data_IF_812693244218
#
_entry.id   IF_812693244218
#
_cell.length_a   1.000
_cell.length_b   1.000
_cell.length_c   1.000
_cell.angle_alpha   90.00
_cell.angle_beta   90.00
_cell.angle_gamma   90.00
#
_symmetry.space_group_name_H-M   'P 1'
#
loop_
_entity.id
_entity.type
_entity.pdbx_description
1 polymer ?
#
# COMPACT_ATOMS: atom_id res chain seq x y z
N UNK A 1 2.04 -6.42 -24.64
CA UNK A 1 1.84 -5.44 -24.14
C UNK A 1 2.85 -5.25 -22.78
N UNK A 2 3.30 -3.89 -22.65
CA UNK A 2 4.07 -3.72 -21.87
C UNK A 2 3.94 -4.17 -20.45
N UNK A 3 4.54 -4.75 -19.75
CA UNK A 3 3.79 -5.28 -18.61
C UNK A 3 4.02 -3.59 -16.93
N UNK A 4 2.63 -3.54 -16.97
CA UNK A 4 2.50 -2.39 -16.04
C UNK A 4 2.70 -2.35 -14.67
N UNK A 5 4.08 -1.15 -14.46
CA UNK A 5 4.92 -1.11 -13.20
C UNK A 5 3.76 -1.56 -11.93
N UNK A 6 2.96 -0.97 -11.86
CA UNK A 6 1.76 -0.73 -10.60
C UNK A 6 0.63 -1.73 -11.15
N UNK A 7 0.25 -2.64 -11.49
CA UNK A 7 -0.71 -3.50 -11.69
C UNK A 7 -0.96 -4.17 -10.47
N UNK A 8 -1.77 -4.43 -9.43
CA UNK A 8 -2.54 -4.94 -8.22
C UNK A 8 -2.40 -6.47 -8.80
N UNK A 9 -2.47 -6.80 -9.71
CA UNK A 9 -3.18 -8.25 -10.49
C UNK A 9 -1.62 -8.93 -10.77
N UNK A 10 -0.71 -9.04 -9.64
CA UNK A 10 0.76 -9.43 -10.06
C UNK A 10 0.03 -11.19 -10.11
N UNK A 11 0.84 -11.57 -11.01
CA UNK A 11 1.12 -12.79 -11.01
C UNK A 11 1.42 -14.40 -10.18
N UNK A 12 1.09 -15.52 -9.41
CA UNK A 12 1.09 -16.18 -8.33
C UNK A 12 2.65 -15.90 -7.85
N UNK A 13 3.81 -15.87 -9.28
CA UNK A 13 4.83 -16.57 -9.20
C UNK A 13 6.06 -15.18 -8.42
N UNK A 14 5.21 -13.70 -8.83
CA UNK A 14 5.16 -12.72 -8.71
C UNK A 14 4.94 -12.55 -7.34
N UNK A 15 3.89 -13.03 -6.95
CA UNK A 15 3.46 -12.84 -5.11
C UNK A 15 4.58 -13.68 -4.12
N UNK A 16 4.99 -14.60 -4.50
CA UNK A 16 5.72 -15.63 -3.76
C UNK A 16 7.24 -15.10 -4.10
N UNK A 17 7.44 -14.63 -5.05
CA UNK A 17 9.29 -14.10 -4.87
C UNK A 17 9.29 -12.67 -4.14
N UNK A 18 8.16 -11.53 -4.46
CA UNK A 18 8.05 -10.56 -3.27
C UNK A 18 8.20 -10.92 -1.94
N UNK A 19 7.20 -12.20 -1.29
CA UNK A 19 7.34 -12.34 0.19
C UNK A 19 8.73 -12.53 0.55
N UNK A 20 9.52 -13.53 -0.47
CA UNK A 20 11.01 -13.26 0.32
C UNK A 20 11.87 -12.32 0.40
N UNK A 21 11.69 -11.32 -0.36
CA UNK A 21 12.06 -9.71 -0.07
C UNK A 21 11.53 -9.14 1.44
N UNK A 22 10.31 -9.44 2.08
CA UNK A 22 10.01 -8.90 2.96
C UNK A 22 10.68 -9.21 4.22
N UNK A 23 10.86 -8.17 5.06
CA UNK A 23 11.48 -8.05 6.67
C UNK A 23 10.72 -8.70 7.22
N UNK A 24 11.73 -9.53 8.26
CA UNK A 24 10.70 -10.60 9.08
C UNK A 24 10.78 -9.24 10.36
N UNK A 25 11.37 -8.50 10.56
CA UNK A 25 11.64 -7.76 11.85
C UNK A 25 11.21 -6.03 12.04
N UNK A 26 11.29 -6.13 12.75
CA UNK A 26 11.18 -4.74 13.30
C UNK A 26 12.50 -3.60 12.94
N UNK A 27 13.07 -4.43 12.96
CA UNK A 27 15.13 -4.29 12.72
C UNK A 27 15.51 -4.13 11.46
N UNK A 28 14.48 -4.98 10.70
CA UNK A 28 14.80 -5.50 9.09
C UNK A 28 14.01 -4.64 8.46
N UNK A 29 12.87 -3.63 9.04
CA UNK A 29 12.34 -2.58 8.37
C UNK A 29 12.79 -1.30 7.95
N UNK A 30 12.86 -1.18 7.13
CA UNK A 30 14.19 0.10 6.81
C UNK A 30 12.82 1.22 7.18
N UNK A 31 13.87 2.63 7.24
CA UNK A 31 13.25 4.27 7.30
C UNK A 31 11.77 3.85 8.92
N UNK A 32 10.89 4.25 9.02
CA UNK A 32 9.66 4.67 9.52
C UNK A 32 10.42 5.19 11.26
N UNK A 33 11.01 5.56 11.56
CA UNK A 33 11.98 5.45 12.66
C UNK A 33 10.97 5.47 14.16
N UNK A 34 9.83 6.79 14.12
CA UNK A 34 8.52 7.34 14.92
C UNK A 34 8.17 6.03 14.96
N UNK A 35 7.48 5.59 14.40
CA UNK A 35 6.88 4.41 14.25
C UNK A 35 7.11 3.48 15.10
N UNK A 36 8.02 2.88 14.24
CA UNK A 36 8.86 2.05 14.94
C UNK A 36 9.24 1.97 16.46
N UNK A 37 9.75 3.08 16.97
CA UNK A 37 10.62 3.31 18.26
C UNK A 37 9.12 3.18 19.04
N UNK A 38 7.67 3.77 18.48
CA UNK A 38 6.19 3.71 19.51
C UNK A 38 6.01 2.02 19.45
N UNK A 39 5.66 0.95 17.92
CA UNK A 39 5.57 -0.70 18.12
C UNK A 39 6.45 -1.18 18.89
N UNK A 40 7.89 -0.75 18.74
CA UNK A 40 8.72 -1.45 20.03
C UNK A 40 7.90 -1.87 21.13
N UNK A 41 7.61 0.27 21.78
CA UNK A 41 7.08 0.32 23.29
C UNK A 41 5.85 -0.68 23.64
N UNK A 42 5.28 -0.75 22.69
CA UNK A 42 3.64 -0.95 23.07
C UNK A 42 3.90 -2.77 23.01
N UNK A 43 4.35 -3.36 21.92
CA UNK A 43 4.90 -4.99 21.90
C UNK A 43 5.37 -5.27 22.72
N UNK A 44 6.56 -4.51 23.90
CA UNK A 44 7.23 -5.10 24.79
C UNK A 44 6.35 -4.91 26.14
N UNK A 45 5.40 -3.66 26.23
CA UNK A 45 4.42 -4.10 26.81
C UNK A 45 3.47 -4.83 27.26
N UNK A 46 2.85 -5.65 25.83
CA UNK A 46 2.16 -5.88 25.90
C UNK A 46 2.77 -7.55 26.47
N UNK A 47 3.65 -7.64 25.57
CA UNK A 47 4.41 -9.07 26.20
C UNK A 47 4.67 -9.34 27.59
N UNK A 48 5.28 -8.20 28.11
CA UNK A 48 5.33 -8.02 29.73
C UNK A 48 4.07 -8.10 30.46
N UNK A 49 3.02 -8.08 30.60
CA UNK A 49 1.77 -8.03 30.55
C UNK A 49 1.10 -9.74 30.59
N UNK A 50 1.30 -9.91 28.92
CA UNK A 50 1.02 -11.58 28.93
C UNK A 50 -0.60 -11.07 28.16
N UNK A 51 -0.85 -10.10 27.63
CA UNK A 51 -1.71 -9.16 27.00
C UNK A 51 -1.43 -9.21 25.76
N UNK A 52 -2.70 -9.82 24.85
CA UNK A 52 -2.68 -9.12 23.37
C UNK A 52 -3.06 -7.59 23.06
N UNK A 53 -2.05 -7.42 22.21
CA UNK A 53 -1.98 -6.10 21.64
C UNK A 53 -3.37 -5.25 21.66
N UNK A 54 -3.18 -4.20 21.57
CA UNK A 54 -4.42 -3.07 21.13
C UNK A 54 -4.56 -3.34 19.80
N UNK A 55 -5.73 -3.23 19.08
CA UNK A 55 -6.51 -3.41 17.79
C UNK A 55 -5.03 -2.11 17.22
N UNK A 56 -4.65 -2.33 15.93
CA UNK A 56 -4.24 -1.85 15.35
C UNK A 56 -4.21 -1.29 14.32
N UNK A 57 -4.57 -0.04 13.46
CA UNK A 57 -4.52 0.97 12.23
C UNK A 57 -3.88 0.78 11.53
N UNK A 58 -3.20 0.40 10.31
CA UNK A 58 -1.88 0.86 9.37
C UNK A 58 -2.87 1.74 8.39
N UNK A 59 -2.75 3.16 8.11
CA UNK A 59 -2.97 4.08 6.74
C UNK A 59 -1.66 4.49 6.11
N UNK A 60 -2.18 4.94 4.86
CA UNK A 60 -0.99 5.51 4.05
C UNK A 60 -1.27 4.66 2.34
N UNK A 61 -0.24 5.45 1.35
CA UNK A 61 -0.52 5.01 -0.06
C UNK A 61 0.10 3.17 -0.19
N UNK A 62 -0.48 2.53 -0.84
CA UNK A 62 -0.03 1.43 -1.53
C UNK A 62 1.41 1.56 -1.15
N UNK A 63 1.71 0.10 -1.30
CA UNK A 63 3.46 -0.12 -1.39
C UNK A 63 3.96 0.26 -0.40
N UNK A 64 3.91 0.68 0.39
CA UNK A 64 4.44 1.39 1.64
C UNK A 64 4.85 0.41 2.29
N UNK A 65 4.09 -0.83 2.72
CA UNK A 65 4.40 -2.11 3.91
C UNK A 65 3.68 -2.28 4.47
N UNK A 66 2.34 -1.78 4.57
CA UNK A 66 1.21 -1.86 5.93
C UNK A 66 1.24 -3.74 5.49
N UNK A 67 0.93 -4.00 4.91
CA UNK A 67 0.74 -5.86 4.86
C UNK A 67 2.25 -6.24 5.79
N UNK A 68 3.13 -5.78 5.41
CA UNK A 68 4.88 -6.17 5.57
C UNK A 68 5.03 -6.16 7.42
N UNK A 69 4.53 -4.84 7.68
CA UNK A 69 3.98 -4.44 9.26
C UNK A 69 3.36 -5.10 9.92
N UNK A 70 2.17 -5.77 9.57
CA UNK A 70 1.40 -6.12 10.01
C UNK A 70 1.54 -7.76 10.49
N UNK A 71 2.73 -8.02 9.56
CA UNK A 71 3.35 -9.84 9.62
C UNK A 71 4.17 -9.11 10.35
N UNK A 72 5.25 -8.67 10.30
CA UNK A 72 6.33 -8.16 11.64
C UNK A 72 5.66 -7.80 13.15
N UNK A 73 4.38 -6.95 13.06
CA UNK A 73 3.88 -6.87 14.54
C UNK A 73 3.40 -8.86 15.21
N UNK A 74 2.49 -9.38 13.92
CA UNK A 74 2.38 -10.76 14.44
C UNK A 74 3.45 -11.51 14.91
N UNK A 75 4.73 -11.74 14.08
CA UNK A 75 6.21 -12.35 14.47
C UNK A 75 6.76 -11.47 16.08
N UNK A 76 6.73 -10.40 15.99
CA UNK A 76 7.40 -9.88 17.00
C UNK A 76 6.47 -10.46 18.36
N UNK A 77 5.01 -10.40 18.25
CA UNK A 77 4.50 -11.13 19.39
C UNK A 77 4.60 -12.27 19.69
N UNK A 78 4.91 -13.23 18.70
CA UNK A 78 5.18 -14.77 18.55
C UNK A 78 3.80 -15.26 18.16
N UNK A 79 2.44 -14.75 17.81
CA UNK A 79 1.27 -14.95 17.46
C UNK A 79 1.43 -15.69 15.94
N UNK A 80 0.12 -16.31 16.03
CA UNK A 80 0.26 -16.80 14.32
C UNK A 80 -0.89 -15.41 13.53
N UNK A 81 -0.80 -15.62 12.63
CA UNK A 81 -1.58 -14.43 11.61
C UNK A 81 -2.62 -15.13 10.54
N UNK A 82 -3.32 -14.45 10.85
CA UNK A 82 -5.01 -14.90 9.60
C UNK A 82 -4.82 -14.05 9.02
N UNK A 83 -4.84 -13.89 7.57
CA UNK A 83 -4.73 -12.47 6.53
C UNK A 83 -6.12 -12.96 5.83
N UNK A 84 -6.98 -11.71 5.65
CA UNK A 84 -8.09 -11.52 4.84
C UNK A 84 -8.21 -9.83 4.25
N UNK A 85 -9.24 -9.41 3.46
CA UNK A 85 -9.44 -8.36 2.73
C UNK A 85 -10.81 -7.81 3.49
N UNK A 86 -10.92 -6.79 3.13
CA UNK A 86 -12.47 -6.17 3.49
C UNK A 86 -12.90 -6.58 2.14
N UNK A 87 -12.99 -6.65 1.07
CA UNK A 87 -14.09 -7.22 0.04
C UNK A 87 -13.90 -8.54 -0.01
N UNK A 88 -12.82 -9.39 0.31
CA UNK A 88 -13.06 -11.42 0.83
C UNK A 88 -14.19 -11.08 1.67
N UNK A 89 -14.10 -10.61 2.77
CA UNK A 89 -15.39 -10.73 3.47
C UNK A 89 -17.11 -10.13 3.09
N UNK A 90 -18.12 -11.15 2.62
CA UNK A 90 -19.00 -10.56 1.85
C UNK A 90 -20.06 -11.19 2.99
N UNK A 91 -19.83 -12.23 3.80
CA UNK A 91 -20.90 -12.43 4.39
C UNK A 91 -20.85 -12.90 5.82
N UNK A 92 -21.59 -12.53 6.57
CA UNK A 92 -21.66 -12.86 7.97
C UNK A 92 -20.24 -13.96 8.64
N UNK A 93 -21.01 -14.92 7.88
CA UNK A 93 -20.51 -16.38 8.27
C UNK A 93 -18.99 -16.92 8.20
N UNK A 94 -18.51 -15.40 7.12
CA UNK A 94 -16.63 -15.80 6.69
C UNK A 94 -16.22 -14.91 7.82
N UNK A 95 -16.65 -13.98 8.20
CA UNK A 95 -16.08 -13.47 9.37
C UNK A 95 -15.99 -14.03 11.23
N UNK A 96 -17.61 -14.70 10.82
CA UNK A 96 -17.65 -16.05 11.67
C UNK A 96 -16.99 -16.71 12.03
N UNK A 97 -16.49 -17.50 10.64
CA UNK A 97 -15.79 -18.52 10.98
C UNK A 97 -14.26 -18.36 11.31
N UNK A 98 -13.78 -16.62 10.78
CA UNK A 98 -12.49 -16.52 11.22
C UNK A 98 -12.34 -16.32 12.58
N UNK A 99 -13.17 -15.41 13.33
CA UNK A 99 -13.01 -15.47 14.13
C UNK A 99 -13.36 -16.23 15.63
N UNK A 100 -13.63 -17.53 15.24
CA UNK A 100 -13.84 -18.13 16.07
C UNK A 100 -12.92 -19.28 16.24
N UNK A 101 -12.04 -19.25 15.34
CA UNK A 101 -11.03 -19.89 15.15
C UNK A 101 -9.39 -19.23 15.58
N UNK A 102 -9.42 -18.33 16.05
CA UNK A 102 -8.54 -17.28 16.39
C UNK A 102 -8.27 -17.82 18.03
N UNK A 103 -6.98 -17.81 17.96
CA UNK A 103 -6.42 -18.08 19.48
C UNK A 103 -6.18 -17.31 20.48
N UNK A 104 -5.60 -17.49 21.42
CA UNK A 104 -5.43 -16.20 22.46
C UNK A 104 -4.36 -15.53 21.80
N UNK A 105 -4.10 -14.36 21.83
CA UNK A 105 -3.13 -13.35 21.16
C UNK A 105 -2.82 -13.49 19.36
N UNK A 106 -3.41 -14.15 19.16
CA UNK A 106 -3.42 -13.95 17.81
C UNK A 106 -3.90 -12.89 16.98
N UNK A 107 -3.49 -12.81 15.59
CA UNK A 107 -3.43 -11.46 15.00
C UNK A 107 -4.39 -12.11 13.44
N UNK A 108 -5.56 -11.12 13.71
CA UNK A 108 -6.28 -11.02 12.69
C UNK A 108 -6.07 -9.31 11.37
N UNK A 109 -5.34 -10.21 10.69
CA UNK A 109 -5.28 -8.68 9.27
C UNK A 109 -6.26 -8.62 8.17
N UNK A 110 -6.58 -7.76 8.26
CA UNK A 110 -7.55 -7.05 7.41
C UNK A 110 -7.13 -5.87 6.80
N UNK A 111 -6.89 -6.33 5.39
CA UNK A 111 -6.49 -5.08 4.39
C UNK A 111 -7.95 -4.61 3.52
N UNK A 112 -7.67 -3.06 2.89
CA UNK A 112 -8.74 -2.90 2.63
C UNK A 112 -9.54 -2.95 3.69
N UNK A 113 -9.57 -2.67 5.12
CA UNK A 113 -10.72 -2.77 5.78
C UNK A 113 -11.78 -1.60 5.77
N UNK A 114 -11.71 -0.93 4.58
CA UNK A 114 -12.51 0.29 4.82
C UNK A 114 -13.54 -0.23 3.63
N UNK A 115 -12.90 -1.40 2.74
CA UNK A 115 -14.25 -1.58 1.71
C UNK A 115 -15.49 -2.88 2.38
N UNK A 116 -14.76 -3.30 3.55
CA UNK A 116 -15.65 -3.86 4.08
C UNK A 116 -17.20 -3.68 4.22
N UNK A 117 -18.41 -4.56 3.99
CA UNK A 117 -19.71 -4.30 3.87
C UNK A 117 -20.21 -3.73 5.48
N UNK A 118 -20.88 -2.84 5.23
CA UNK A 118 -21.92 -2.10 6.41
C UNK A 118 -21.86 -3.21 8.02
N UNK A 119 -22.87 -4.27 7.20
CA UNK A 119 -23.33 -5.12 8.22
C UNK A 119 -22.17 -6.32 8.98
N UNK A 120 -20.76 -6.07 7.86
CA UNK A 120 -20.00 -7.35 8.62
C UNK A 120 -19.25 -6.07 9.57
N UNK A 121 -18.77 -4.79 9.13
CA UNK A 121 -18.21 -3.82 10.25
C UNK A 121 -19.52 -3.97 11.73
N UNK A 122 -20.64 -3.72 11.29
CA UNK A 122 -21.34 -3.40 12.61
C UNK A 122 -21.63 -4.72 13.20
N UNK A 123 -21.23 -6.22 12.93
CA UNK A 123 -21.01 -7.61 13.90
C UNK A 123 -19.45 -7.56 14.09
N UNK A 124 -18.20 -6.57 13.52
CA UNK A 124 -16.81 -7.03 14.06
C UNK A 124 -17.13 -5.83 15.36
N UNK A 125 -17.96 -4.97 15.76
CA UNK A 125 -17.63 -4.52 16.61
C UNK A 125 -17.67 -5.01 18.25
N UNK A 126 -18.48 -5.75 18.37
CA UNK A 126 -18.59 -6.46 19.65
C UNK A 126 -17.60 -7.23 19.69
N UNK A 127 -16.84 -7.86 18.61
CA UNK A 127 -15.73 -8.81 18.38
C UNK A 127 -14.33 -8.33 19.21
N UNK A 128 -14.51 -7.00 19.01
CA UNK A 128 -13.67 -5.99 19.12
C UNK A 128 -13.64 -5.06 20.50
N UNK A 129 -14.41 -5.22 21.09
CA UNK A 129 -15.27 -4.48 22.33
C UNK A 129 -15.12 -5.47 22.99
N UNK A 130 -15.28 -6.43 23.08
CA UNK A 130 -16.16 -7.49 24.17
C UNK A 130 -15.66 -8.59 24.36
N UNK A 131 -15.21 -9.17 23.25
CA UNK A 131 -14.49 -10.49 22.62
C UNK A 131 -15.47 -11.62 22.26
N UNK A 132 -16.82 -10.95 21.59
CA UNK A 132 -17.84 -11.95 21.93
C UNK A 132 -18.54 -11.74 20.53
N UNK A 133 -19.43 -12.56 19.91
CA UNK A 133 -19.96 -12.87 18.33
C UNK A 133 -21.36 -12.94 18.87
N UNK A 134 -22.37 -12.11 18.42
CA UNK A 134 -23.93 -12.46 18.13
C UNK A 134 -24.29 -12.93 16.62
N UNK A 135 -24.89 -14.32 16.95
CA UNK A 135 -24.94 -14.90 15.24
C UNK A 135 -26.62 -15.22 15.62
N UNK A 136 -26.95 -14.65 14.62
CA UNK A 136 -28.42 -15.10 14.48
C UNK A 136 -29.13 -16.74 13.73
N UNK A 137 -29.55 -17.36 14.67
CA UNK A 137 -29.76 -19.03 14.12
C UNK A 137 -30.85 -18.90 13.99
N UNK A 138 -31.51 -19.49 12.88
CA UNK A 138 -33.04 -20.11 12.66
C UNK A 138 -33.57 -18.54 11.73
N UNK A 139 -34.63 -19.09 11.12
CA UNK A 139 -35.30 -17.97 9.72
C UNK A 139 -36.90 -17.93 10.36
N UNK A 140 -37.22 -16.54 10.29
CA UNK A 140 -38.68 -15.87 10.66
C UNK A 140 -38.35 -15.33 12.33
N UNK A 141 -40.03 -15.95 12.78
CA UNK A 141 -40.28 -15.29 14.32
C UNK A 141 -39.50 -16.14 14.87
N UNK A 142 -39.04 -17.31 14.70
CA UNK A 142 -38.56 -18.71 15.85
C UNK A 142 -36.95 -18.67 15.97
N UNK A 143 -35.85 -17.47 15.12
CA UNK A 143 -35.00 -17.10 15.06
C UNK A 143 -34.26 -16.63 16.43
N UNK A 144 -33.16 -17.40 16.95
CA UNK A 144 -32.32 -16.84 18.14
C UNK A 144 -30.99 -15.91 17.85
N UNK A 145 -30.75 -15.48 19.09
CA UNK A 145 -29.75 -14.62 18.72
C UNK A 145 -28.86 -15.22 19.88
N UNK A 146 -27.44 -16.29 18.96
CA UNK A 146 -26.84 -17.14 20.23
C UNK A 146 -25.44 -16.07 20.03
N UNK A 147 -25.06 -15.40 21.33
CA UNK A 147 -23.77 -15.23 22.14
C UNK A 147 -22.53 -15.97 22.09
N UNK A 148 -21.41 -16.18 21.04
CA UNK A 148 -20.31 -17.18 21.13
C UNK A 148 -18.97 -16.25 21.54
N UNK A 149 -18.62 -16.63 22.40
CA UNK A 149 -17.28 -16.16 23.26
C UNK A 149 -15.83 -16.20 22.28
N UNK A 150 -15.35 -15.30 21.89
CA UNK A 150 -13.97 -15.55 21.34
C UNK A 150 -12.86 -15.47 22.08
N UNK A 151 -11.94 -16.13 21.95
CA UNK A 151 -10.51 -16.08 22.34
C UNK A 151 -10.18 -14.36 22.53
N UNK A 152 -9.06 -13.94 23.12
CA UNK A 152 -8.59 -12.58 23.25
C UNK A 152 -7.38 -12.36 22.17
N UNK A 153 -8.16 -11.67 21.13
CA UNK A 153 -7.40 -11.86 20.09
C UNK A 153 -6.77 -10.07 19.38
N UNK A 154 -6.22 -9.67 18.48
CA UNK A 154 -5.94 -8.40 18.11
C UNK A 154 -6.34 -8.22 16.31
N UNK A 155 -7.01 -7.36 16.03
CA UNK A 155 -6.92 -6.75 14.68
C UNK A 155 -5.91 -6.29 14.47
N UNK A 156 -5.42 -6.15 12.74
CA UNK A 156 -4.93 -5.36 12.72
C UNK A 156 -5.21 -5.01 11.31
N UNK A 157 -5.91 -3.33 10.97
CA UNK A 157 -7.05 -2.93 9.65
C UNK A 157 -5.93 -2.25 9.30
N UNK A 158 -6.16 -2.58 7.70
CA UNK A 158 -5.22 -1.20 7.11
C UNK A 158 -6.03 -0.88 5.68
N UNK A 159 -5.70 0.77 5.31
CA UNK A 159 -6.55 1.51 4.19
C UNK A 159 -5.55 2.30 3.90
N UNK A 160 -5.93 2.77 2.57
CA UNK A 160 -5.31 4.16 2.26
C UNK A 160 -5.29 5.39 2.38
N UNK A 161 -6.51 5.56 3.46
CA UNK A 161 -6.85 6.60 3.67
C UNK A 161 -7.67 6.62 5.07
N UNK A 162 -7.36 7.09 6.24
CA UNK A 162 -7.93 6.99 7.21
C UNK A 162 -9.76 7.57 7.17
N UNK A 163 -9.67 8.61 6.33
CA UNK A 163 -11.25 9.43 6.31
C UNK A 163 -11.72 8.20 5.74
N UNK A 164 -11.71 6.86 5.10
CA UNK A 164 -12.70 6.14 4.75
C UNK A 164 -13.61 4.52 5.70
N UNK A 165 -12.73 4.86 6.47
CA UNK A 165 -13.80 4.63 7.94
C UNK A 165 -14.55 5.04 8.24
N UNK A 166 -15.00 4.69 8.78
CA UNK A 166 -16.18 4.90 9.80
C UNK A 166 -16.04 5.34 10.93
N UNK A 167 -16.63 6.30 11.48
CA UNK A 167 -16.35 6.59 12.88
C UNK A 167 -16.36 5.81 13.81
N UNK A 168 -17.24 4.71 14.08
CA UNK A 168 -17.48 3.90 14.86
C UNK A 168 -16.29 2.63 14.24
N UNK A 169 -15.80 2.52 13.79
CA UNK A 169 -14.58 1.26 13.71
C UNK A 169 -13.70 2.05 13.50
N UNK A 170 -13.22 2.91 12.92
CA UNK A 170 -12.17 3.76 13.47
C UNK A 170 -11.82 3.73 15.37
N UNK A 171 -12.72 4.24 16.23
CA UNK A 171 -12.96 4.84 17.22
C UNK A 171 -12.43 3.36 18.05
N UNK A 172 -12.51 1.79 17.89
CA UNK A 172 -12.14 0.77 17.96
C UNK A 172 -10.88 0.81 17.89
N UNK A 173 -10.17 1.36 17.49
CA UNK A 173 -8.24 1.15 17.01
C UNK A 173 -7.64 2.04 17.91
N UNK A 174 -7.32 1.10 19.06
CA UNK A 174 -6.59 1.79 20.07
C UNK A 174 -5.26 2.31 20.00
N UNK A 175 -4.47 1.86 19.11
CA UNK A 175 -3.28 2.24 17.67
C UNK A 175 -3.73 2.09 16.58
N UNK A 176 -3.29 3.90 16.07
CA UNK A 176 -3.39 4.09 14.85
C UNK A 176 -2.26 4.78 14.20
N UNK A 177 -1.12 4.51 12.74
CA UNK A 177 0.24 4.47 12.54
C UNK A 177 -0.24 5.38 10.87
N UNK A 178 0.41 6.32 10.58
CA UNK A 178 0.64 6.76 9.05
C UNK A 178 2.35 5.85 8.38
N UNK A 179 1.67 5.43 7.24
CA UNK A 179 3.23 4.81 6.85
C UNK A 179 3.35 6.17 5.81
N UNK A 180 4.57 6.70 5.78
CA UNK A 180 5.12 7.99 5.07
C UNK A 180 5.47 7.43 4.10
N UNK A 181 5.58 8.23 2.82
CA UNK A 181 6.32 8.11 1.94
C UNK A 181 8.15 7.29 2.16
N UNK A 182 8.83 6.95 1.74
CA UNK A 182 9.97 6.80 2.25
C UNK A 182 10.96 8.05 1.61
N UNK A 183 12.33 8.10 2.33
CA UNK A 183 13.27 9.07 1.46
C UNK A 183 14.43 8.03 0.84
N UNK A 184 14.60 8.75 -0.31
CA UNK A 184 15.24 8.22 -1.42
C UNK A 184 16.47 7.24 -0.63
N UNK A 185 17.58 7.88 0.39
CA UNK A 185 18.21 7.03 1.05
C UNK A 185 18.10 5.60 1.52
N UNK A 186 16.27 5.75 2.49
CA UNK A 186 16.33 4.64 3.12
C UNK A 186 15.59 3.29 1.80
N UNK A 187 14.88 4.50 0.57
CA UNK A 187 14.65 3.23 -0.55
C UNK A 187 16.26 2.91 -1.32
N UNK A 188 17.15 3.24 -1.14
CA UNK A 188 18.13 2.58 -1.75
C UNK A 188 19.10 1.17 -0.71
N UNK A 189 18.24 1.21 0.95
CA UNK A 189 18.83 0.27 1.70
C UNK A 189 18.07 -0.74 1.71
N UNK A 190 17.20 -0.16 1.20
CA UNK A 190 15.66 -1.66 0.70
C UNK A 190 16.41 -2.67 -0.51
N UNK A 191 17.29 -1.38 -2.00
CA UNK A 191 17.20 -1.95 -2.57
C UNK A 191 18.21 -2.84 -2.65
N UNK A 192 19.05 -2.02 -1.75
CA UNK A 192 20.57 -3.02 -1.51
C UNK A 192 20.35 -4.38 -0.68
N UNK A 193 19.34 -4.48 0.26
CA UNK A 193 18.60 -5.61 0.63
C UNK A 193 18.39 -6.49 0.36
N UNK A 194 17.37 -6.08 -0.87
CA UNK A 194 17.04 -7.08 -1.58
C UNK A 194 17.95 -7.62 -2.62
N UNK A 195 18.62 -7.09 -3.13
CA UNK A 195 19.86 -7.58 -4.28
C UNK A 195 20.33 -8.36 -3.83
N UNK A 196 21.06 -8.34 -2.38
CA UNK A 196 21.71 -9.19 -1.91
C UNK A 196 21.15 -10.47 -1.19
N UNK A 197 19.53 -10.62 -1.02
CA UNK A 197 19.01 -11.28 -1.22
C UNK A 197 18.81 -12.53 -2.59
N UNK A 198 19.21 -11.63 -3.83
CA UNK A 198 18.71 -12.37 -4.47
C UNK A 198 20.44 -12.36 -5.35
N UNK A 199 21.41 -12.53 -4.61
CA UNK A 199 22.28 -12.77 -5.41
C UNK A 199 22.55 -11.55 -6.37
N UNK A 200 22.02 -10.30 -6.81
CA UNK A 200 22.48 -9.36 -7.67
C UNK A 200 23.71 -8.58 -7.47
N UNK A 201 24.75 -8.28 -8.21
CA UNK A 201 25.87 -7.32 -7.69
C UNK A 201 25.53 -5.98 -8.03
N UNK A 202 24.90 -5.16 -7.22
CA UNK A 202 23.96 -3.86 -7.99
C UNK A 202 25.22 -2.73 -7.32
N UNK A 203 25.58 -2.06 -8.38
CA UNK A 203 26.48 -1.07 -8.44
C UNK A 203 25.74 0.44 -7.01
N UNK A 204 26.69 1.06 -6.83
CA UNK A 204 25.69 2.54 -5.86
C UNK A 204 25.30 3.30 -6.41
N UNK A 205 25.57 3.46 -7.82
CA UNK A 205 25.37 4.72 -9.00
C UNK A 205 23.94 3.84 -9.39
N UNK A 206 23.67 2.56 -9.24
CA UNK A 206 22.52 2.28 -10.01
C UNK A 206 21.54 2.07 -8.90
N UNK A 207 21.60 1.43 -7.58
CA UNK A 207 21.05 1.52 -6.63
C UNK A 207 20.06 3.26 -6.37
N UNK A 208 21.28 3.97 -6.71
CA UNK A 208 20.98 5.63 -6.32
C UNK A 208 19.83 5.84 -7.11
N UNK A 209 20.42 5.51 -8.76
CA UNK A 209 19.35 5.86 -9.70
C UNK A 209 17.58 5.12 -9.51
N UNK A 210 17.80 3.81 -8.95
CA UNK A 210 16.35 3.09 -9.08
C UNK A 210 15.51 4.10 -7.61
N UNK A 211 16.24 3.82 -6.87
CA UNK A 211 15.93 5.00 -5.36
C UNK A 211 15.46 5.74 -6.03
N UNK A 212 15.69 7.07 -6.94
CA UNK A 212 15.34 7.90 -7.21
C UNK A 212 13.90 8.22 -8.10
N UNK A 213 13.81 7.19 -9.18
CA UNK A 213 12.57 6.48 -9.74
C UNK A 213 11.96 5.82 -9.11
N UNK A 214 12.00 5.06 -7.81
CA UNK A 214 11.09 4.36 -6.91
C UNK A 214 9.88 4.93 -6.79
N UNK A 215 9.89 6.13 -6.95
CA UNK A 215 8.43 6.90 -6.04
C UNK A 215 8.00 6.60 -4.92
N UNK A 216 9.55 6.81 -3.97
CA UNK A 216 9.65 7.08 -3.06
C UNK A 216 9.10 5.48 -1.60
N UNK A 217 8.83 4.68 -2.69
CA UNK A 217 7.78 3.26 -2.33
C UNK A 217 8.73 1.95 -2.55
N UNK A 218 8.91 1.17 -1.20
CA UNK A 218 9.51 -0.18 -1.34
C UNK A 218 9.08 -0.99 -2.87
N UNK A 219 7.71 -1.23 -2.82
CA UNK A 219 7.08 -2.26 -3.50
C UNK A 219 7.30 -1.98 -5.24
N UNK A 220 7.23 -0.47 -5.73
CA UNK A 220 8.21 -0.04 -7.27
C UNK A 220 9.54 -0.54 -6.93
N UNK A 221 10.74 0.04 -5.82
CA UNK A 221 11.84 -0.12 -5.40
C UNK A 221 11.91 -1.49 -5.82
N UNK A 222 11.51 -2.44 -5.36
CA UNK A 222 12.38 -4.41 -5.66
C UNK A 222 11.72 -4.24 -7.09
N UNK A 223 10.53 -3.73 -7.74
CA UNK A 223 10.02 -4.12 -9.01
C UNK A 223 11.11 -3.87 -9.74
N UNK A 224 11.22 -2.35 -9.73
CA UNK A 224 12.19 -2.42 -10.90
C UNK A 224 13.57 -2.92 -10.75
N UNK A 225 13.72 -3.12 -9.15
CA UNK A 225 15.62 -3.88 -9.50
C UNK A 225 15.00 -5.29 -9.96
N UNK A 226 14.55 -5.93 -9.70
CA UNK A 226 13.55 -6.74 -10.99
C UNK A 226 13.57 -6.96 -12.27
N UNK A 227 13.43 -5.91 -12.69
CA UNK A 227 13.16 -5.80 -13.99
C UNK A 227 14.53 -5.47 -14.42
N UNK A 228 14.96 -4.75 -13.98
CA UNK A 228 16.78 -4.53 -14.19
C UNK A 228 17.40 -5.22 -14.16
N UNK A 229 17.39 -6.59 -13.12
CA UNK A 229 18.38 -7.41 -13.24
C UNK A 229 17.86 -8.26 -14.57
N UNK A 230 16.74 -8.36 -14.82
CA UNK A 230 16.23 -9.53 -15.98
C UNK A 230 16.52 -8.75 -17.26
N UNK A 231 16.98 -7.55 -17.35
CA UNK A 231 17.57 -6.81 -18.46
C UNK A 231 19.20 -6.89 -18.75
N UNK A 232 19.63 -6.78 -17.41
CA UNK A 232 21.07 -7.27 -17.14
C UNK A 232 21.39 -8.62 -17.29
N UNK A 233 21.08 -9.41 -17.39
CA UNK A 233 20.93 -10.95 -17.43
C UNK A 233 21.09 -11.16 -18.88
N UNK A 234 20.38 -10.87 -19.89
CA UNK A 234 20.21 -10.74 -21.05
C UNK A 234 21.16 -9.92 -21.63
N UNK A 235 21.58 -8.66 -21.48
CA UNK A 235 22.11 -7.53 -22.04
C UNK A 235 23.30 -6.94 -21.70
N UNK A 236 23.64 -7.66 -20.26
CA UNK A 236 24.40 -6.77 -19.90
C UNK A 236 25.66 -7.71 -18.77
N UNK A 237 25.28 -9.00 -19.10
CA UNK A 237 26.05 -10.38 -18.85
C UNK A 237 25.57 -10.52 -17.04
N UNK A 238 24.68 -9.58 -16.79
CA UNK A 238 24.14 -10.07 -15.06
C UNK A 238 25.08 -9.10 -14.13
N UNK A 239 25.30 -8.06 -14.93
CA UNK A 239 25.94 -6.82 -13.70
C UNK A 239 25.30 -5.56 -13.89
N UNK A 240 24.56 -5.42 -12.98
CA UNK A 240 23.80 -3.56 -12.80
C UNK A 240 24.35 -2.70 -12.44
N UNK A 241 24.72 -2.05 -13.34
CA UNK A 241 26.05 -0.74 -13.58
C UNK A 241 24.88 0.40 -13.85
N UNK A 242 25.17 1.87 -13.26
CA UNK A 242 24.47 2.74 -13.59
C UNK A 242 23.86 3.29 -15.24
N UNK A 243 24.77 2.76 -16.17
CA UNK A 243 24.44 2.76 -17.74
C UNK A 243 23.13 1.70 -18.01
N UNK A 244 23.17 0.27 -17.55
CA UNK A 244 22.36 -0.41 -17.74
C UNK A 244 21.38 -0.11 -16.85
N UNK A 245 21.06 -0.11 -15.81
CA UNK A 245 20.10 1.00 -14.89
C UNK A 245 19.07 1.59 -15.67
N UNK A 246 19.82 2.48 -16.36
CA UNK A 246 18.96 3.37 -17.45
C UNK A 246 18.49 3.33 -18.37
N UNK A 247 19.28 1.97 -19.42
CA UNK A 247 19.04 1.70 -20.61
C UNK A 247 17.83 0.46 -20.09
N UNK A 248 17.97 0.32 -18.84
CA UNK A 248 16.76 -0.88 -18.69
C UNK A 248 15.18 0.23 -18.37
N UNK A 249 15.90 1.13 -17.40
CA UNK A 249 14.56 1.99 -17.13
C UNK A 249 14.02 2.79 -18.07
N UNK A 250 14.79 3.22 -19.00
CA UNK A 250 14.30 3.80 -20.58
C UNK A 250 13.34 2.39 -21.19
N UNK A 251 14.14 1.91 -21.16
CA UNK A 251 13.32 0.29 -22.07
C UNK A 251 11.96 0.22 -21.54
N UNK A 252 11.48 0.16 -20.01
CA UNK A 252 10.38 0.34 -18.65
C UNK A 252 9.77 1.56 -19.26
N UNK A 253 9.88 2.39 -19.64
CA UNK A 253 9.55 3.81 -19.89
C UNK A 253 8.92 4.19 -18.68
N UNK A 254 10.31 4.22 -17.79
CA UNK A 254 10.16 5.38 -16.50
C UNK A 254 11.15 6.09 -16.61
N UNK A 255 10.45 7.93 -16.42
CA UNK A 255 11.38 8.75 -17.27
C UNK A 255 12.08 9.26 -15.13
N UNK A 256 13.09 10.15 -15.76
CA UNK A 256 13.49 10.55 -14.49
C UNK A 256 13.11 11.13 -13.43
N UNK A 257 11.49 11.31 -13.09
CA UNK A 257 10.92 11.57 -11.90
C UNK A 257 10.00 10.25 -11.69
N UNK A 258 10.63 9.24 -12.24
CA UNK A 258 9.98 7.97 -12.03
C UNK A 258 8.46 7.22 -12.37
N UNK A 259 8.26 8.14 -13.15
CA UNK A 259 6.87 8.49 -14.09
C UNK A 259 6.60 7.48 -15.26
N UNK A 260 5.58 6.66 -15.22
CA UNK A 260 5.37 5.24 -16.21
C UNK A 260 4.47 6.01 -17.26
N UNK A 261 3.95 5.36 -18.06
CA UNK A 261 3.03 5.57 -18.96
C UNK A 261 1.99 5.69 -18.71
N UNK A 262 1.10 5.52 -17.80
CA UNK A 262 0.35 5.83 -17.42
C UNK A 262 -0.10 7.19 -16.57
N UNK A 263 1.03 7.54 -15.65
CA UNK A 263 0.90 8.85 -15.08
C UNK A 263 1.26 10.13 -16.32
N UNK A 264 2.41 9.69 -16.55
CA UNK A 264 2.24 10.76 -18.24
C UNK A 264 1.50 10.50 -19.09
N UNK A 265 0.49 9.84 -19.39
CA UNK A 265 -0.55 9.34 -19.88
C UNK A 265 -1.55 10.30 -19.19
N UNK A 266 -2.16 10.15 -17.87
CA UNK A 266 -2.63 11.06 -16.79
C UNK A 266 -2.85 12.61 -17.22
N UNK A 267 -1.41 13.05 -17.15
CA UNK A 267 -0.85 14.49 -17.38
C UNK A 267 -1.44 14.90 -18.89
N UNK A 268 -0.74 14.20 -19.72
CA UNK A 268 -0.63 14.19 -21.20
C UNK A 268 -2.02 14.86 -21.26
N UNK A 269 -3.19 13.92 -20.92
CA UNK A 269 -4.51 14.14 -21.29
C UNK A 269 -4.71 15.13 -20.49
N UNK A 270 -4.94 16.05 -19.07
CA UNK A 270 -5.43 17.31 -18.73
C UNK A 270 -4.88 18.19 -19.38
N UNK A 271 -3.36 18.06 -20.00
CA UNK A 271 -3.07 19.10 -20.72
C UNK A 271 -3.59 19.39 -22.13
N UNK A 272 -3.73 18.50 -22.89
CA UNK A 272 -4.04 18.21 -24.06
C UNK A 272 -5.41 18.82 -24.07
N UNK A 273 -6.27 17.96 -24.08
CA UNK A 273 -7.74 17.59 -23.73
C UNK A 273 -8.39 18.07 -23.06
N UNK A 274 -7.98 18.98 -21.84
CA UNK A 274 -8.70 19.78 -21.30
C UNK A 274 -8.13 20.52 -21.09
N UNK A 275 -7.05 21.66 -21.85
CA UNK A 275 -5.94 23.01 -21.29
C UNK A 275 -5.32 22.93 -20.30
N UNK A 276 -5.40 21.82 -19.65
CA UNK A 276 -4.75 22.09 -18.35
C UNK A 276 -5.22 22.28 -17.26
N UNK A 277 -6.84 21.56 -17.51
CA UNK A 277 -7.90 21.38 -16.17
C UNK A 277 -9.02 22.85 -15.87
N UNK A 278 -9.57 22.67 -15.25
CA UNK A 278 -10.11 21.33 -14.24
C UNK A 278 -11.64 20.21 -14.96
N UNK A 279 -10.54 18.95 -14.62
CA UNK A 279 -11.22 18.01 -15.18
C UNK A 279 -11.59 17.24 -14.16
N UNK A 280 -12.59 16.40 -13.89
CA UNK A 280 -13.23 15.74 -13.23
C UNK A 280 -12.38 14.21 -13.12
N UNK A 281 -12.72 13.05 -11.94
CA UNK A 281 -12.11 12.11 -12.24
C UNK A 281 -12.82 11.14 -13.07
N UNK A 282 -13.87 11.15 -13.02
CA UNK A 282 -14.44 10.25 -13.37
C UNK A 282 -14.16 9.99 -15.50
N UNK A 283 -14.75 11.93 -15.68
CA UNK A 283 -13.96 12.40 -17.30
C UNK A 283 -12.54 11.72 -16.89
N UNK A 284 -11.62 12.12 -16.60
CA UNK A 284 -10.34 11.54 -16.90
C UNK A 284 -9.89 10.17 -16.72
N UNK A 285 -10.62 9.14 -15.99
CA UNK A 285 -10.89 7.70 -16.10
C UNK A 285 -11.24 7.49 -17.48
N UNK A 286 -12.52 7.66 -17.96
CA UNK A 286 -13.35 7.56 -19.02
C UNK A 286 -11.98 8.06 -20.34
N UNK A 287 -11.19 8.84 -19.87
CA UNK A 287 -10.51 9.53 -21.38
C UNK A 287 -9.27 8.69 -21.65
N UNK A 288 -8.67 8.18 -19.93
CA UNK A 288 -7.78 7.74 -19.87
C UNK A 288 -7.54 5.95 -19.77
N UNK A 289 -9.20 5.42 -20.24
CA UNK A 289 -9.12 3.92 -20.13
C UNK A 289 -8.64 3.17 -18.61
N UNK A 290 -8.51 3.77 -17.50
CA UNK A 290 -8.41 3.55 -15.93
C UNK A 290 -9.79 4.20 -15.42
N UNK A 291 -9.51 3.07 -14.34
CA UNK A 291 -10.62 2.86 -13.02
C UNK A 291 -10.25 3.95 -12.17
N UNK A 292 -11.31 4.63 -12.15
CA UNK A 292 -11.51 5.56 -10.77
C UNK A 292 -10.55 5.62 -9.82
N UNK A 293 -10.97 4.37 -8.91
CA UNK A 293 -10.31 3.96 -7.80
C UNK A 293 -8.69 3.75 -8.15
N UNK A 294 -8.42 3.16 -9.02
CA UNK A 294 -6.31 3.22 -9.33
C UNK A 294 -6.30 4.69 -9.76
N UNK A 295 -6.62 5.29 -10.49
CA UNK A 295 -6.54 7.18 -10.62
C UNK A 295 -6.17 7.58 -9.25
N UNK A 296 -7.33 7.07 -8.23
CA UNK A 296 -7.17 8.26 -6.94
C UNK A 296 -6.14 7.70 -6.26
N UNK A 297 -6.43 6.54 -5.66
CA UNK A 297 -5.35 5.92 -4.91
C UNK A 297 -4.19 5.26 -5.12
N UNK A 298 -4.04 5.02 -6.60
CA UNK A 298 -2.19 4.75 -7.28
C UNK A 298 -1.56 5.64 -7.63
N UNK A 299 -2.05 6.15 -8.70
CA UNK A 299 -1.24 7.65 -9.21
C UNK A 299 -1.41 8.80 -9.01
N UNK A 300 -2.00 8.87 -8.48
CA UNK A 300 -2.77 10.46 -8.02
C UNK A 300 -1.97 10.83 -6.51
N UNK A 301 -1.40 10.15 -6.01
CA UNK A 301 -1.33 10.41 -4.41
C UNK A 301 0.77 11.26 -5.03
N UNK A 302 1.07 10.08 -5.91
CA UNK A 302 2.43 10.48 -6.36
C UNK A 302 2.45 11.83 -7.28
N UNK A 303 1.89 12.02 -7.99
CA UNK A 303 1.51 13.18 -9.02
C UNK A 303 1.19 14.52 -8.04
N UNK A 304 0.19 14.39 -6.98
CA UNK A 304 -0.01 15.54 -5.87
C UNK A 304 1.28 15.47 -5.42
N UNK A 305 2.69 14.85 -4.76
CA UNK A 305 3.29 14.78 -3.80
C UNK A 305 4.68 15.49 -4.72
N UNK A 306 4.71 15.25 -6.18
CA UNK A 306 5.59 15.76 -6.86
C UNK A 306 5.35 17.38 -7.56
N UNK A 307 4.38 17.64 -7.23
CA UNK A 307 3.54 19.14 -7.29
C UNK A 307 2.98 19.08 -8.98
N UNK A 308 2.79 17.61 -9.80
CA UNK A 308 2.65 17.83 -11.14
C UNK A 308 0.78 18.29 -11.17
N UNK A 309 0.30 17.63 -10.26
CA UNK A 309 -0.92 17.67 -10.19
C UNK A 309 -1.66 18.63 -9.10
N UNK A 310 -2.84 19.09 -9.08
CA UNK A 310 -3.69 19.94 -8.42
C UNK A 310 -4.93 19.26 -7.98
N UNK A 311 -5.30 19.24 -7.03
CA UNK A 311 -7.21 19.36 -6.80
C UNK A 311 -7.11 20.19 -6.56
N UNK A 312 -8.36 20.38 -7.05
CA UNK A 312 -9.82 21.93 -6.95
C UNK A 312 -11.22 21.30 -6.74
N UNK A 313 -11.91 21.94 -6.18
CA UNK A 313 -13.36 21.89 -5.86
C UNK A 313 -14.27 21.63 -7.32
N UNK A 314 -13.38 21.73 -8.77
CA UNK A 314 -14.39 21.69 -9.41
C UNK A 314 -13.12 20.47 -10.66
N UNK A 315 -12.16 19.96 -10.21
CA UNK A 315 -11.26 18.64 -10.65
C UNK A 315 -10.17 19.05 -10.28
N UNK A 316 -9.13 18.05 -11.38
CA UNK A 316 -7.61 17.97 -11.05
C UNK A 316 -6.85 19.10 -12.75
N UNK A 317 -6.51 19.64 -12.27
CA UNK A 317 -5.37 20.60 -12.56
C UNK A 317 -3.94 19.97 -12.79
N UNK A 318 -2.99 20.03 -14.00
CA UNK A 318 -2.35 20.01 -14.58
C UNK A 318 -1.66 21.34 -14.13
N UNK A 319 -0.41 21.42 -13.28
CA UNK A 319 0.71 22.26 -12.81
C UNK A 319 1.80 22.75 -13.80
N UNK A 320 2.37 24.33 -13.62
CA UNK A 320 3.76 24.22 -14.53
C UNK A 320 4.51 23.06 -14.77
N UNK A 321 4.72 23.04 -13.47
CA UNK A 321 5.70 21.53 -13.12
C UNK A 321 5.55 20.53 -13.94
N UNK A 322 4.12 19.75 -14.26
CA UNK A 322 4.27 19.01 -15.51
C UNK A 322 4.25 19.62 -16.48
N UNK A 323 3.46 20.81 -17.12
CA UNK A 323 3.85 21.43 -18.15
C UNK A 323 5.65 21.25 -19.12
N UNK A 324 6.10 21.53 -18.23
CA UNK A 324 7.88 21.63 -18.49
C UNK A 324 8.56 20.36 -18.52
N UNK A 325 8.29 19.15 -17.66
CA UNK A 325 8.21 18.08 -16.93
C UNK A 325 7.92 17.26 -18.71
N UNK A 326 6.82 18.03 -19.04
CA UNK A 326 6.13 16.89 -20.80
C UNK A 326 6.96 17.79 -22.03
N UNK A 327 7.50 18.92 -21.53
CA UNK A 327 8.19 19.66 -22.87
C UNK A 327 6.99 20.21 -23.32
N UNK A 328 6.07 20.70 -22.51
CA UNK A 328 5.01 22.15 -23.07
C UNK A 328 5.17 23.64 -22.33
N UNK A 329 4.90 24.21 -23.43
CA UNK A 329 5.09 25.58 -22.54
C UNK A 329 3.63 25.87 -21.24
N UNK A 330 4.71 26.24 -20.56
CA UNK A 330 3.53 26.97 -19.51
C UNK A 330 2.41 27.77 -19.62
N UNK A 331 0.81 27.78 -19.49
CA UNK A 331 -0.12 28.72 -19.63
C UNK A 331 0.31 29.88 -18.75
N UNK A 332 0.38 30.97 -19.62
CA UNK A 332 0.79 32.76 -18.56
C UNK A 332 -0.28 32.83 -17.80
N UNK A 333 -0.06 32.40 -16.81
CA UNK A 333 -1.24 32.89 -15.57
C UNK A 333 -1.72 34.47 -15.39
N UNK A 334 -0.59 35.42 -15.72
CA UNK A 334 -1.01 36.95 -15.28
C UNK A 334 -2.29 37.57 -15.71
N UNK A 335 -3.61 36.80 -16.34
CA UNK A 335 -4.73 36.93 -17.13
C UNK A 335 -5.70 35.70 -16.29
N UNK A 336 -5.85 36.19 -15.46
CA UNK A 336 -7.26 35.23 -14.59
C UNK A 336 -7.68 36.06 -13.38
#
# INVERSE_FOLDING_TARGET
MPERILDEGADAPEREFEAGLRPQSLGDFVGQRALKDNLNVVIEAAKKREEPLEHVLLYGNPGLGKTTLANIIANELGAQIRVTSGPALERVGDLAAILSNLGKGDVLFIDEIHRMNRTIEEILYPAMEDYALDIIVGKGPTARTLRLNLERFTIIGATTRLSLLSSPLRDRFGMTYHLNFYEHEDVGKIIERSAKILGIDAEPGAVRLLSERSRRTPRIANRLLKRVRDFAQVRADGQITRPVAEDALAMLNVDAHGLDDVDRRLLLTIIEKFQGGPVGLSTLAASTQEEIDTIEDVYEPFLLQLGFLTRTPRGRVATDLAYRHLGFDAPNRESL
#
